data_IF_321277473550
#
_entry.id   IF_321277473550
#
_cell.length_a   1.000
_cell.length_b   1.000
_cell.length_c   1.000
_cell.angle_alpha   90.00
_cell.angle_beta   90.00
_cell.angle_gamma   90.00
#
_symmetry.space_group_name_H-M   'P 1'
#
loop_
_entity.id
_entity.type
_entity.pdbx_description
1 polymer ?
#
# COMPACT_ATOMS: atom_id res chain seq x y z
N UNK A 1 1.49 16.82 5.55
CA UNK A 1 1.24 15.29 4.84
C UNK A 1 2.37 13.97 4.81
N UNK A 2 1.96 12.89 5.35
CA UNK A 2 2.60 11.74 5.51
C UNK A 2 2.67 11.40 4.24
N UNK A 3 4.02 10.20 3.77
CA UNK A 3 4.15 9.26 2.80
C UNK A 3 3.78 8.16 3.46
N UNK A 4 3.53 7.27 3.15
CA UNK A 4 3.39 5.71 3.76
C UNK A 4 3.99 5.04 2.16
N UNK A 5 4.82 4.20 2.28
CA UNK A 5 6.16 2.96 1.51
C UNK A 5 5.97 1.57 1.90
N UNK A 6 5.81 1.00 1.04
CA UNK A 6 6.10 -0.58 1.34
C UNK A 6 6.81 -0.99 0.01
N UNK A 7 7.66 -1.81 0.11
CA UNK A 7 8.45 -2.63 -0.79
C UNK A 7 7.70 -4.41 -0.76
N UNK A 8 6.84 -4.07 -1.57
CA UNK A 8 5.78 -5.56 -1.72
C UNK A 8 6.78 -6.79 -2.56
N UNK A 9 7.10 -7.69 -1.67
CA UNK A 9 7.14 -8.95 -2.57
C UNK A 9 6.07 -10.15 -3.06
N UNK A 10 6.07 -9.86 -4.13
CA UNK A 10 4.63 -11.40 -4.67
C UNK A 10 5.27 -12.44 -4.86
N UNK A 11 4.62 -13.52 -4.68
CA UNK A 11 4.78 -14.59 -4.76
C UNK A 11 5.49 -14.93 -6.31
N UNK A 12 5.98 -16.12 -6.80
CA UNK A 12 6.48 -16.34 -7.80
C UNK A 12 5.08 -17.02 -9.11
N UNK A 13 4.50 -15.88 -10.14
CA UNK A 13 3.78 -16.76 -10.84
C UNK A 13 2.43 -16.15 -10.87
N UNK A 14 2.30 -14.86 -9.02
CA UNK A 14 1.10 -14.37 -8.83
C UNK A 14 0.97 -13.20 -9.45
N UNK A 15 2.01 -12.81 -10.29
CA UNK A 15 1.87 -10.88 -10.05
C UNK A 15 0.68 -10.63 -10.60
N UNK A 16 0.17 -11.04 -11.93
CA UNK A 16 -0.81 -11.06 -12.91
C UNK A 16 -2.38 -11.08 -11.68
N UNK A 17 -2.59 -12.07 -10.95
CA UNK A 17 -3.67 -12.29 -9.94
C UNK A 17 -3.47 -11.04 -8.70
N UNK A 18 -2.47 -10.61 -8.14
CA UNK A 18 -2.12 -9.62 -7.05
C UNK A 18 -2.21 -8.19 -7.65
N UNK A 19 -1.68 -8.26 -9.19
CA UNK A 19 -2.89 -6.68 -10.11
C UNK A 19 -3.84 -6.23 -10.04
N UNK A 20 -4.83 -7.60 -10.40
CA UNK A 20 -6.06 -7.57 -10.54
C UNK A 20 -6.50 -7.92 -8.84
N UNK A 21 -6.57 -8.09 -8.01
CA UNK A 21 -6.57 -8.09 -6.55
C UNK A 21 -6.71 -6.49 -5.51
N UNK A 22 -5.33 -6.16 -6.52
CA UNK A 22 -5.09 -4.60 -5.72
C UNK A 22 -5.71 -3.54 -6.99
N UNK A 23 -6.48 -3.64 -7.81
CA UNK A 23 -7.39 -2.93 -8.62
C UNK A 23 -8.68 -3.02 -7.56
N UNK A 24 -8.63 -4.23 -7.34
CA UNK A 24 -10.22 -4.37 -6.40
C UNK A 24 -10.22 -3.53 -5.14
N UNK A 25 -8.82 -3.70 -4.30
CA UNK A 25 -8.62 -3.81 -3.26
C UNK A 25 -8.61 -1.78 -3.17
N UNK A 26 -8.40 -1.14 -4.07
CA UNK A 26 -7.91 0.30 -4.03
C UNK A 26 -9.44 1.38 -3.31
N UNK A 27 -10.32 0.84 -3.42
CA UNK A 27 -11.61 1.72 -3.36
C UNK A 27 -11.67 1.71 -1.55
N UNK A 28 -10.97 0.37 -1.08
CA UNK A 28 -11.09 0.32 0.18
C UNK A 28 -10.19 1.34 1.15
N UNK A 29 -8.86 1.62 0.47
CA UNK A 29 -8.34 2.72 1.38
C UNK A 29 -8.73 3.84 1.10
N UNK A 30 -9.00 3.83 -0.41
CA UNK A 30 -9.60 5.77 -0.97
C UNK A 30 -11.33 6.02 -0.16
N UNK A 31 -11.66 5.22 0.52
CA UNK A 31 -12.29 5.58 1.45
C UNK A 31 -12.12 6.05 2.85
N UNK A 32 -11.13 6.05 2.63
CA UNK A 32 -10.40 6.51 4.63
C UNK A 32 -10.30 7.95 4.73
N UNK A 33 -10.76 8.31 5.33
CA UNK A 33 -11.01 10.19 5.73
C UNK A 33 -9.53 10.72 5.99
N UNK A 34 -8.94 11.54 5.08
CA UNK A 34 -7.66 11.47 5.16
C UNK A 34 -6.58 10.96 4.04
N UNK A 35 -7.29 9.88 3.33
CA UNK A 35 -6.55 9.19 2.17
C UNK A 35 -6.60 10.62 1.24
N UNK A 36 -5.45 10.44 0.36
CA UNK A 36 -4.96 11.82 -0.50
C UNK A 36 -4.31 10.97 -1.78
N UNK A 37 -3.98 9.85 -1.71
CA UNK A 37 -3.33 9.24 -2.84
C UNK A 37 -2.72 7.66 -2.81
N UNK A 38 -2.52 7.26 -3.62
CA UNK A 38 -1.82 5.50 -3.82
C UNK A 38 -1.60 5.53 -5.36
N UNK A 39 -0.32 4.91 -5.54
CA UNK A 39 0.22 3.96 -6.15
C UNK A 39 0.87 3.32 -5.89
N UNK A 40 0.86 1.87 -7.24
CA UNK A 40 1.15 0.97 -6.87
C UNK A 40 2.34 0.31 -8.45
N UNK A 41 3.44 0.40 -8.08
CA UNK A 41 4.32 0.37 -9.44
C UNK A 41 4.94 -0.94 -9.24
N UNK A 42 5.04 -1.70 -10.62
CA UNK A 42 6.07 -2.75 -10.77
C UNK A 42 7.30 -2.25 -10.76
N UNK A 43 8.53 -2.83 -9.84
CA UNK A 43 9.93 -2.56 -9.91
C UNK A 43 10.35 -2.95 -11.45
N UNK A 44 11.03 -2.32 -12.52
CA UNK A 44 11.84 -2.30 -13.81
C UNK A 44 12.78 -3.64 -13.43
N UNK A 45 13.78 -3.71 -12.66
CA UNK A 45 14.75 -4.66 -12.56
C UNK A 45 14.79 -5.66 -11.92
N UNK A 46 13.15 -6.15 -11.07
CA UNK A 46 13.19 -7.43 -10.52
C UNK A 46 11.85 -7.50 -10.68
N UNK A 47 11.51 -8.56 -11.24
CA UNK A 47 10.21 -9.32 -11.52
C UNK A 47 9.16 -9.64 -9.86
N UNK A 48 8.12 -9.38 -9.90
CA UNK A 48 7.63 -9.91 -8.78
C UNK A 48 7.71 -8.79 -7.98
N UNK A 49 8.42 -7.65 -8.13
CA UNK A 49 8.58 -6.19 -6.64
C UNK A 49 7.75 -5.28 -7.03
N UNK A 50 7.34 -4.99 -6.28
CA UNK A 50 6.14 -3.68 -6.48
C UNK A 50 6.58 -2.04 -4.94
N UNK A 51 6.88 -1.41 -5.52
CA UNK A 51 6.24 -0.27 -4.78
C UNK A 51 4.96 0.06 -4.30
N UNK A 52 4.64 0.51 -3.24
CA UNK A 52 3.43 1.14 -2.85
C UNK A 52 3.94 2.19 -2.22
N UNK A 53 2.84 3.03 -2.41
CA UNK A 53 2.94 4.34 -2.14
C UNK A 53 1.67 5.30 -1.87
N UNK A 54 1.63 5.13 -0.62
CA UNK A 54 0.27 6.65 0.04
C UNK A 54 0.66 8.02 0.29
N UNK A 55 -0.40 8.67 0.69
CA UNK A 55 -0.51 9.86 0.74
C UNK A 55 -1.45 9.90 1.49
N UNK A 56 -1.57 10.41 3.00
CA UNK A 56 -1.81 11.08 3.74
C UNK A 56 -1.89 12.12 4.70
N UNK A 57 -3.25 13.11 5.20
CA UNK A 57 -3.00 13.92 5.21
C UNK A 57 -2.48 14.01 6.86
N UNK A 58 -2.40 12.46 7.68
CA UNK A 58 -2.02 12.59 9.10
C UNK A 58 -1.64 11.38 8.84
N UNK A 59 -0.37 10.82 9.80
CA UNK A 59 -0.10 9.27 10.08
C UNK A 59 -1.17 8.63 10.61
N UNK A 60 -2.06 9.19 11.53
CA UNK A 60 -3.10 8.06 12.25
C UNK A 60 -4.46 7.87 11.62
N UNK A 61 -4.84 8.86 10.65
CA UNK A 61 -5.61 8.67 9.18
C UNK A 61 -5.38 7.08 8.77
N UNK A 62 -3.62 6.74 8.43
CA UNK A 62 -3.47 5.84 8.00
C UNK A 62 -3.55 4.36 9.47
N UNK A 63 -3.07 5.05 10.21
CA UNK A 63 -2.35 3.90 11.46
C UNK A 63 -3.94 3.06 12.23
N UNK A 64 -4.91 4.38 12.68
CA UNK A 64 -5.85 4.30 13.29
C UNK A 64 -7.11 4.34 12.32
N UNK A 65 -7.13 5.30 11.17
CA UNK A 65 -8.27 5.88 10.64
C UNK A 65 -8.58 4.10 9.47
N UNK A 66 -7.65 3.51 9.06
CA UNK A 66 -7.28 2.60 7.66
C UNK A 66 -7.53 1.39 8.62
N UNK A 67 -6.05 0.95 9.26
CA UNK A 67 -6.31 -0.28 10.13
C UNK A 67 -7.36 -0.39 11.02
N UNK A 68 -7.81 0.75 11.82
CA UNK A 68 -8.49 0.53 12.63
C UNK A 68 -9.86 -0.26 11.91
N UNK A 69 -10.31 0.37 10.80
CA UNK A 69 -11.87 0.05 9.92
C UNK A 69 -11.90 -1.20 9.33
N UNK A 70 -13.34 -1.94 9.54
CA UNK A 70 -13.23 -2.62 8.87
C UNK A 70 -12.90 -3.12 7.29
N UNK A 71 -13.00 -2.01 6.42
CA UNK A 71 -12.08 -1.84 4.83
C UNK A 71 -10.76 -2.97 5.40
N UNK A 72 -9.97 -2.26 6.36
CA UNK A 72 -8.73 -2.95 6.53
C UNK A 72 -8.65 -4.40 6.28
N UNK A 73 -9.85 -5.13 7.35
CA UNK A 73 -9.97 -6.64 7.44
C UNK A 73 -10.15 -6.82 5.94
N UNK A 74 -10.84 -6.13 5.17
CA UNK A 74 -10.67 -6.77 3.56
C UNK A 74 -9.88 -6.65 2.42
N UNK A 75 -9.02 -5.19 2.94
CA UNK A 75 -8.28 -4.98 2.12
C UNK A 75 -6.75 -6.12 2.61
N UNK A 76 -6.57 -6.47 4.04
CA UNK A 76 -5.87 -8.00 4.58
C UNK A 76 -6.34 -9.38 3.60
N UNK A 77 -7.60 -9.49 3.56
CA UNK A 77 -8.22 -10.65 2.85
C UNK A 77 -7.91 -11.01 1.29
N UNK A 78 -7.74 -9.43 0.88
CA UNK A 78 -7.85 -9.70 -0.72
C UNK A 78 -6.43 -9.93 -1.30
N UNK A 79 -5.32 -9.36 -0.45
CA UNK A 79 -3.62 -8.87 -0.20
C UNK A 79 -2.60 -9.78 -0.03
N UNK A 80 -2.95 -9.44 1.20
CA UNK A 80 -1.48 -10.16 2.42
C UNK A 80 -1.02 -11.87 1.86
N UNK A 81 -2.04 -12.33 1.15
CA UNK A 81 -1.31 -13.89 1.17
C UNK A 81 -0.73 -13.71 -0.12
N UNK A 82 -0.50 -12.72 -1.21
CA UNK A 82 0.29 -12.84 -2.10
C UNK A 82 2.26 -12.76 -1.33
N UNK A 83 2.00 -11.96 -0.30
CA UNK A 83 3.45 -11.20 -0.44
C UNK A 83 4.35 -12.27 0.64
N UNK A 84 5.72 -12.85 0.05
CA UNK A 84 6.89 -13.34 0.80
C UNK A 84 8.14 -12.70 0.83
N UNK A 85 8.81 -12.13 1.09
CA UNK A 85 8.51 -11.86 2.96
C UNK A 85 7.33 -10.81 2.89
N UNK A 86 6.38 -11.14 4.19
CA UNK A 86 5.63 -9.99 4.41
C UNK A 86 6.17 -8.63 4.50
N UNK A 87 5.58 -7.66 3.89
CA UNK A 87 6.45 -5.91 3.75
C UNK A 87 6.41 -5.53 4.97
N UNK A 88 7.44 -5.28 4.98
CA UNK A 88 7.78 -3.87 6.27
C UNK A 88 6.87 -2.15 5.37
N UNK A 89 6.18 -1.45 6.55
CA UNK A 89 5.44 -0.28 6.09
C UNK A 89 6.33 0.56 6.65
N UNK A 90 6.62 1.44 6.49
CA UNK A 90 7.33 2.94 6.55
C UNK A 90 6.36 4.39 6.34
N UNK A 91 6.87 5.23 7.28
CA UNK A 91 6.17 6.26 6.97
C UNK A 91 7.26 7.40 7.12
N UNK A 92 7.08 8.27 6.14
CA UNK A 92 8.11 9.61 6.14
C UNK A 92 7.23 10.48 5.73
N UNK A 93 7.79 11.10 7.38
CA UNK A 93 7.51 13.14 7.26
C UNK A 93 7.51 14.05 5.67
N UNK A 94 7.29 15.35 5.75
CA UNK A 94 7.87 15.91 4.88
C UNK A 94 8.90 16.72 4.42
N UNK A 95 9.21 16.45 3.66
CA UNK A 95 10.71 16.48 2.65
C UNK A 95 11.88 17.01 3.24
N UNK A 96 12.90 17.50 3.87
CA UNK A 96 13.96 17.89 4.23
C UNK A 96 14.69 18.90 3.17
N UNK A 97 14.39 18.07 1.78
CA UNK A 97 15.16 18.90 0.74
C UNK A 97 14.26 18.61 -0.43
N UNK A 98 14.22 19.46 -1.50
CA UNK A 98 13.01 18.74 -2.60
C UNK A 98 13.75 19.71 -3.62
N UNK A 99 13.59 19.57 -4.87
CA UNK A 99 13.91 20.15 -6.19
C UNK A 99 12.75 20.04 -7.12
#
# INVERSE_FOLDING_TARGET
MILEQAVLAVRPGQSAAFEEAMRSALPLIAATPGFLGIEVRPCLEESGKYLLFARWETLEAHTAGFRGSSRYEEWRRLLHHFYDPFPRVLHFGPPVAAA
#
